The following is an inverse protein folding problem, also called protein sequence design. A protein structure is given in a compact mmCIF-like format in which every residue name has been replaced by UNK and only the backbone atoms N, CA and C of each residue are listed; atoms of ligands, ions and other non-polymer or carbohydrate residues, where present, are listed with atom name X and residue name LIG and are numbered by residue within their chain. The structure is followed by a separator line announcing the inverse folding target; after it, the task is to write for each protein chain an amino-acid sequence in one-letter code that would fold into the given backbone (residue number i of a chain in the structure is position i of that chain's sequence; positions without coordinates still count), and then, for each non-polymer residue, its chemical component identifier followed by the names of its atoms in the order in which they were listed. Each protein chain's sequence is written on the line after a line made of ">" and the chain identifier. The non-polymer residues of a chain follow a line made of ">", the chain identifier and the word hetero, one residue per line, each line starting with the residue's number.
data_IF_534558925609
#
_entry.id   IF_534558925609
#
_cell.length_a   1.000
_cell.length_b   1.000
_cell.length_c   1.000
_cell.angle_alpha   90.00
_cell.angle_beta   90.00
_cell.angle_gamma   90.00
#
_symmetry.space_group_name_H-M   'P 1'
#
loop_
_entity.id
_entity.type
_entity.pdbx_description
1 polymer ?
#
# COMPACT_ATOMS: atom_id res chain seq x y z
N UNK A 1 15.43 -14.39 -6.13
CA UNK A 1 14.85 -15.04 -5.19
C UNK A 1 15.06 -13.94 -4.01
N UNK A 2 14.04 -14.00 -3.39
CA UNK A 2 14.13 -12.90 -1.99
C UNK A 2 13.83 -14.32 -0.64
N UNK A 3 15.05 -14.01 -0.16
CA UNK A 3 14.66 -14.94 1.77
C UNK A 3 14.18 -13.94 2.34
N UNK A 4 13.52 -14.74 2.88
CA UNK A 4 12.45 -13.90 4.11
C UNK A 4 13.49 -13.71 5.46
N UNK A 5 14.22 -14.71 5.64
CA UNK A 5 15.11 -14.79 6.65
C UNK A 5 16.35 -13.91 6.62
N UNK A 6 16.80 -12.39 5.32
CA UNK A 6 17.17 -11.05 5.46
C UNK A 6 16.10 -10.48 6.42
N UNK A 7 16.57 -10.09 7.62
CA UNK A 7 16.16 -9.66 8.53
C UNK A 7 16.78 -8.31 8.17
N UNK A 8 17.02 -7.58 7.15
CA UNK A 8 17.02 -6.48 6.84
C UNK A 8 16.08 -5.99 5.36
N UNK A 9 15.35 -6.62 5.46
CA UNK A 9 14.22 -6.84 3.67
C UNK A 9 13.22 -5.56 4.17
N UNK A 10 12.63 -5.65 5.25
CA UNK A 10 11.76 -4.28 5.84
C UNK A 10 12.16 -3.58 5.93
N UNK A 11 13.21 -3.14 6.27
CA UNK A 11 14.17 -2.17 6.33
C UNK A 11 14.13 -1.37 4.57
N UNK A 12 13.90 -1.99 3.52
CA UNK A 12 13.83 -1.56 2.41
C UNK A 12 12.91 -1.07 2.03
N UNK A 13 12.59 -0.15 1.20
CA UNK A 13 10.92 0.49 0.72
C UNK A 13 11.40 0.98 -0.93
N UNK A 14 10.85 0.51 -1.90
CA UNK A 14 10.50 0.91 -3.14
C UNK A 14 9.39 2.42 -3.05
N UNK A 15 10.08 4.07 -3.18
CA UNK A 15 9.29 4.99 -3.58
C UNK A 15 8.63 5.03 -4.99
N UNK A 16 7.62 5.57 -5.15
CA UNK A 16 6.87 5.78 -6.71
C UNK A 16 6.45 7.01 -6.81
N UNK A 17 6.00 7.59 -8.13
CA UNK A 17 5.05 8.69 -7.77
C UNK A 17 3.72 8.10 -7.97
N UNK A 18 3.06 7.11 -8.43
CA UNK A 18 1.88 6.39 -8.70
C UNK A 18 1.78 5.22 -8.42
N UNK A 19 0.54 5.27 -7.91
CA UNK A 19 0.01 3.98 -7.29
C UNK A 19 0.00 2.63 -8.14
N UNK A 20 -0.11 2.83 -9.81
CA UNK A 20 0.15 1.71 -10.58
C UNK A 20 1.66 1.00 -10.16
N UNK A 21 2.32 2.13 -10.51
CA UNK A 21 4.00 1.57 -10.28
C UNK A 21 4.34 0.81 -9.21
N UNK A 22 3.78 1.27 -7.62
CA UNK A 22 3.64 0.35 -6.66
C UNK A 22 3.58 -0.97 -6.69
N UNK A 23 1.88 -1.00 -7.19
CA UNK A 23 1.30 -1.95 -7.20
C UNK A 23 2.13 -3.32 -8.24
N UNK A 24 2.32 -2.57 -9.20
CA UNK A 24 3.31 -3.55 -10.30
C UNK A 24 4.12 -4.23 -9.83
N UNK A 25 5.22 -3.94 -8.92
CA UNK A 25 6.37 -4.01 -7.82
C UNK A 25 5.75 -4.62 -6.81
N UNK A 26 5.22 -4.62 -6.41
CA UNK A 26 4.67 -5.28 -5.27
C UNK A 26 3.97 -6.45 -5.45
N UNK A 27 3.19 -6.66 -6.99
CA UNK A 27 3.10 -7.68 -7.41
C UNK A 27 4.61 -8.73 -8.18
N UNK A 28 5.15 -7.87 -8.78
CA UNK A 28 6.36 -8.68 -8.79
C UNK A 28 7.45 -9.44 -7.83
N UNK A 29 7.06 -8.88 -6.75
CA UNK A 29 8.26 -8.83 -5.40
C UNK A 29 7.40 -10.06 -4.51
N UNK A 30 5.79 -9.91 -4.06
CA UNK A 30 5.39 -11.34 -4.22
C UNK A 30 5.50 -12.45 -4.97
N UNK A 31 5.30 -12.11 -5.90
CA UNK A 31 5.67 -13.40 -6.78
C UNK A 31 6.99 -14.27 -6.80
N UNK A 32 8.12 -13.13 -6.54
CA UNK A 32 9.28 -14.00 -6.14
C UNK A 32 9.56 -14.36 -4.57
N UNK A 33 8.56 -14.32 -3.89
CA UNK A 33 8.36 -15.16 -2.73
C UNK A 33 8.18 -16.04 -2.65
N UNK A 34 9.09 -16.94 -1.98
CA UNK A 34 8.85 -19.09 -1.81
C UNK A 34 7.87 -19.10 -0.61
N UNK A 35 7.26 -19.26 -0.96
CA UNK A 35 6.02 -19.01 0.04
C UNK A 35 4.77 -19.66 -0.78
N UNK A 36 3.68 -20.42 0.08
CA UNK A 36 2.51 -20.97 -0.66
C UNK A 36 1.39 -19.16 -0.77
N UNK A 37 1.35 -19.07 -1.87
CA UNK A 37 -0.06 -18.22 -2.25
C UNK A 37 -1.39 -18.00 -1.51
N UNK A 38 -1.62 -17.24 -0.72
CA UNK A 38 -3.37 -17.56 -0.34
C UNK A 38 -3.70 -16.43 -0.91
N UNK A 39 -5.05 -16.33 -1.67
CA UNK A 39 -6.06 -15.49 -2.36
C UNK A 39 -7.30 -15.31 -1.20
N UNK A 40 -7.53 -14.16 -1.30
CA UNK A 40 -8.45 -13.41 -0.44
C UNK A 40 -9.53 -12.31 -1.33
N UNK A 41 -10.69 -13.25 -1.58
CA UNK A 41 -11.71 -12.43 -2.21
C UNK A 41 -12.36 -11.28 -1.01
N UNK A 42 -12.27 -10.60 -1.33
CA UNK A 42 -13.64 -8.55 -0.26
C UNK A 42 -14.90 -9.37 -0.66
N UNK A 43 -15.88 -8.99 0.31
CA UNK A 43 -17.24 -8.88 0.01
C UNK A 43 -17.79 -8.01 0.28
N UNK A 44 -17.99 -7.64 -1.19
CA UNK A 44 -18.71 -6.17 -1.09
C UNK A 44 -19.92 -6.19 -1.79
N UNK A 45 -20.93 -5.09 -1.21
CA UNK A 45 -22.16 -4.77 -1.28
C UNK A 45 -22.40 -3.05 -1.26
N UNK A 46 -23.37 -3.31 -2.16
CA UNK A 46 -23.83 -1.64 -2.60
C UNK A 46 -24.97 -1.42 -1.01
N UNK A 47 -24.66 0.14 -0.59
CA UNK A 47 -25.72 0.43 0.48
C UNK A 47 -26.04 1.95 -0.76
N UNK A 48 -27.58 1.83 -0.86
CA UNK A 48 -27.83 2.74 -1.45
C UNK A 48 -29.66 2.66 -1.04
N UNK A 49 -30.48 3.90 -1.34
CA UNK A 49 -31.90 4.18 -0.69
C UNK A 49 -32.86 3.73 -1.84
N UNK A 50 -32.30 3.54 -3.44
CA UNK A 50 -32.50 3.30 -4.45
C UNK A 50 -32.85 2.04 -4.72
N UNK A 51 -33.75 0.93 -5.03
CA UNK A 51 -33.49 -0.43 -4.97
C UNK A 51 -32.81 -0.94 -6.49
N UNK A 52 -33.35 -0.41 -7.73
CA UNK A 52 -32.91 -0.05 -8.69
C UNK A 52 -31.18 -0.10 -8.91
N UNK A 53 -30.38 0.31 -8.10
CA UNK A 53 -28.90 0.79 -8.28
C UNK A 53 -28.16 -1.15 -7.91
N UNK A 54 -28.95 -1.72 -7.14
CA UNK A 54 -28.70 -3.41 -7.47
C UNK A 54 -28.66 -4.07 -8.79
N UNK A 55 -29.35 -3.28 -9.44
CA UNK A 55 -29.89 -3.82 -11.03
C UNK A 55 -28.96 -3.56 -12.04
N UNK A 56 -28.31 -2.03 -11.42
CA UNK A 56 -28.12 -1.33 -12.58
C UNK A 56 -26.48 -1.36 -12.87
N UNK A 57 -25.73 -1.91 -11.29
CA UNK A 57 -24.60 -1.83 -10.81
C UNK A 57 -23.89 -3.48 -10.80
N UNK A 58 -23.52 -4.35 -12.00
CA UNK A 58 -23.14 -5.43 -12.17
C UNK A 58 -22.02 -5.77 -10.86
N UNK A 59 -21.84 -7.26 -10.14
CA UNK A 59 -20.90 -7.45 -9.12
C UNK A 59 -19.43 -7.49 -9.97
N UNK A 60 -19.12 -7.42 -10.85
CA UNK A 60 -17.71 -7.37 -11.64
C UNK A 60 -17.55 -5.60 -12.04
N UNK A 61 -18.41 -5.16 -11.75
CA UNK A 61 -18.20 -3.71 -12.05
C UNK A 61 -17.55 -2.76 -10.76
N UNK A 62 -18.55 -3.55 -9.83
CA UNK A 62 -18.05 -3.25 -7.95
C UNK A 62 -17.08 -3.65 -7.71
N UNK A 63 -16.50 -4.91 -8.10
CA UNK A 63 -15.42 -5.71 -7.28
C UNK A 63 -13.94 -5.25 -8.30
N UNK A 64 -13.98 -3.98 -9.60
CA UNK A 64 -13.27 -3.66 -9.77
C UNK A 64 -13.01 -2.31 -9.26
N UNK A 65 -14.00 -1.48 -8.19
CA UNK A 65 -13.52 -0.27 -7.75
C UNK A 65 -13.06 -0.35 -6.72
N UNK A 66 -11.98 0.55 -6.68
CA UNK A 66 -10.92 0.84 -5.76
C UNK A 66 -10.88 2.23 -5.20
N UNK A 67 -11.71 2.55 -4.76
CA UNK A 67 -11.94 4.10 -3.94
C UNK A 67 -10.54 4.57 -3.17
N UNK A 68 -9.97 5.36 -3.08
CA UNK A 68 -9.25 6.05 -2.37
C UNK A 68 -9.71 5.45 -0.59
N UNK A 69 -8.12 4.91 -0.18
CA UNK A 69 -8.48 3.88 1.32
C UNK A 69 -9.36 2.84 1.24
N UNK A 70 -9.63 2.01 -0.28
CA UNK A 70 -9.72 0.87 0.21
C UNK A 70 -9.20 0.12 -0.25
N UNK A 71 -9.04 -1.25 0.44
CA UNK A 71 -8.60 -2.80 -0.47
C UNK A 71 -8.59 -2.83 -1.39
N UNK A 72 -7.96 -3.77 -2.19
CA UNK A 72 -8.21 -4.49 -3.58
C UNK A 72 -9.21 -5.44 -3.06
N UNK A 73 -10.14 -5.66 -3.99
CA UNK A 73 -11.46 -6.81 -3.95
C UNK A 73 -10.42 -8.15 -4.02
N UNK A 74 -9.19 -8.05 -4.70
CA UNK A 74 -8.52 -9.63 -4.51
C UNK A 74 -6.80 -9.28 -3.54
N UNK A 75 -7.07 -9.83 -2.67
CA UNK A 75 -5.67 -9.96 -2.03
C UNK A 75 -5.19 -11.16 -2.39
N UNK A 76 -3.73 -11.08 -2.59
CA UNK A 76 -2.91 -12.13 -3.22
C UNK A 76 -1.54 -11.89 -2.44
N UNK A 77 -1.35 -12.73 -1.18
CA UNK A 77 -0.52 -13.03 -0.21
C UNK A 77 0.18 -14.23 -0.05
N UNK A 78 1.60 -14.04 0.78
CA UNK A 78 2.42 -14.94 0.82
C UNK A 78 2.59 -14.77 2.36
N UNK A 79 2.95 -15.61 3.57
CA UNK A 79 4.27 -15.50 4.64
C UNK A 79 5.00 -15.14 4.24
N UNK A 80 5.32 -13.87 4.98
CA UNK A 80 6.31 -12.63 4.49
C UNK A 80 6.46 -11.93 3.88
N UNK A 81 5.37 -11.55 3.31
CA UNK A 81 4.82 -10.58 2.61
C UNK A 81 4.74 -9.15 3.48
N UNK A 82 5.32 -8.04 3.26
CA UNK A 82 5.33 -6.59 3.89
C UNK A 82 4.21 -6.24 3.50
N UNK A 83 3.19 -5.81 4.45
CA UNK A 83 1.74 -4.79 4.20
C UNK A 83 1.55 -3.74 4.77
N UNK A 84 0.98 -2.93 4.93
CA UNK A 84 0.78 -1.62 5.70
C UNK A 84 -1.10 -1.67 5.80
N UNK A 85 -1.14 -1.14 6.84
CA UNK A 85 -2.34 -0.74 7.58
C UNK A 85 -2.96 0.14 6.69
N UNK A 86 -4.59 0.17 6.25
CA UNK A 86 -4.79 1.70 5.55
C UNK A 86 -5.85 2.18 6.64
N UNK A 87 -6.31 1.57 7.88
CA UNK A 87 -7.37 2.04 8.81
C UNK A 87 -6.54 1.95 10.13
N UNK A 88 -6.95 2.95 10.95
CA UNK A 88 -6.99 2.78 12.41
C UNK A 88 -7.55 1.54 13.02
N UNK A 89 -6.70 0.40 13.50
CA UNK A 89 -7.51 -0.63 14.22
C UNK A 89 -7.62 -0.32 16.05
N UNK A 90 -6.48 -0.06 16.48
CA UNK A 90 -5.93 0.21 17.66
C UNK A 90 -4.68 0.92 17.77
N UNK A 91 -4.87 1.96 18.12
CA UNK A 91 -3.76 2.81 18.11
C UNK A 91 -3.08 2.56 19.70
N UNK A 92 -3.45 2.02 20.72
CA UNK A 92 -2.73 1.77 22.19
C UNK A 92 -1.63 0.83 21.71
N UNK A 93 -1.99 -0.03 20.99
CA UNK A 93 -1.57 -1.27 20.58
C UNK A 93 -0.46 -0.80 19.10
N UNK A 94 -0.26 0.08 18.60
CA UNK A 94 0.67 0.46 17.37
C UNK A 94 -0.01 0.08 15.82
N UNK A 95 -1.20 -0.66 15.92
CA UNK A 95 -2.28 -0.52 14.74
C UNK A 95 -2.77 0.48 14.22
N UNK A 96 -2.06 1.39 13.56
CA UNK A 96 -2.88 2.70 13.19
C UNK A 96 -1.98 2.68 11.54
N UNK A 97 -3.39 3.42 11.20
CA UNK A 97 -2.71 3.63 9.47
C UNK A 97 -1.43 4.31 8.88
N UNK A 98 -0.89 3.33 7.86
CA UNK A 98 0.70 3.53 7.62
C UNK A 98 1.63 2.65 8.19
N UNK A 99 1.12 1.95 9.58
CA UNK A 99 2.00 0.48 9.91
C UNK A 99 2.04 -0.38 9.00
N UNK A 100 3.35 -0.45 8.90
CA UNK A 100 3.99 -1.47 8.40
C UNK A 100 4.43 -3.22 9.00
N UNK A 101 3.53 -3.89 8.21
CA UNK A 101 3.65 -5.05 9.18
C UNK A 101 4.48 -6.29 8.42
N UNK A 102 5.16 -7.37 9.02
CA UNK A 102 5.20 -8.55 7.97
C UNK A 102 3.99 -9.85 8.15
N UNK A 103 3.40 -10.45 7.41
CA UNK A 103 2.36 -11.78 7.84
C UNK A 103 3.79 -12.85 8.31
N UNK A 104 2.97 -13.42 9.09
CA UNK A 104 3.42 -14.29 9.78
C UNK A 104 2.43 -15.74 9.57
N UNK A 105 1.39 -15.52 10.05
CA UNK A 105 0.36 -16.36 9.66
C UNK A 105 -0.87 -15.82 8.73
N UNK A 106 -1.33 -16.98 7.94
CA UNK A 106 -2.83 -16.68 7.43
C UNK A 106 -3.54 -17.71 7.45
N UNK A 107 -4.88 -16.96 8.29
CA UNK A 107 -5.89 -18.12 8.31
C UNK A 107 -7.16 -16.91 7.72
N UNK A 108 -8.24 -17.69 7.76
CA UNK A 108 -9.02 -17.27 6.74
C UNK A 108 -9.96 -15.94 7.00
N UNK A 109 -10.20 -15.82 8.35
CA UNK A 109 -11.04 -14.42 8.50
C UNK A 109 -9.97 -13.39 9.27
N UNK A 110 -8.66 -14.03 9.75
CA UNK A 110 -7.78 -12.74 10.32
C UNK A 110 -6.01 -13.58 10.20
N UNK A 111 -5.26 -12.10 10.16
CA UNK A 111 -3.88 -12.45 9.59
C UNK A 111 -2.99 -12.49 11.07
N UNK A 112 -2.10 -13.36 10.99
CA UNK A 112 -0.74 -13.14 12.38
C UNK A 112 0.22 -11.96 11.49
N UNK A 113 0.39 -11.22 12.06
CA UNK A 113 1.52 -10.02 11.76
C UNK A 113 2.37 -9.32 12.47
N UNK A 114 3.85 -9.35 11.90
CA UNK A 114 4.91 -8.42 13.13
C UNK A 114 5.20 -7.29 12.54
N UNK A 115 4.66 -6.29 13.51
CA UNK A 115 5.23 -4.96 13.50
C UNK A 115 6.26 -4.39 12.68
N UNK A 116 6.19 -3.44 12.32
CA UNK A 116 7.70 -3.30 11.63
C UNK A 116 8.19 -1.57 12.33
N UNK A 117 7.43 -1.16 12.06
CA UNK A 117 7.39 0.55 12.56
C UNK A 117 6.47 1.05 13.29
N UNK A 118 6.90 1.88 14.04
CA UNK A 118 6.30 2.34 15.22
C UNK A 118 6.73 2.22 16.55
N UNK A 119 6.32 2.72 17.71
CA UNK A 119 6.26 2.34 19.15
C UNK A 119 6.19 1.31 19.82
N UNK A 120 5.41 0.26 19.13
CA UNK A 120 4.83 -1.20 19.22
C UNK A 120 5.49 -2.30 18.27
N UNK A 121 6.93 -1.48 17.78
CA UNK A 121 7.80 -2.27 16.50
C UNK A 121 8.25 -3.96 17.43
N UNK A 122 8.18 -5.03 16.56
CA UNK A 122 7.99 -6.50 16.65
C UNK A 122 7.12 -6.99 17.74
N UNK A 123 5.92 -6.25 18.14
CA UNK A 123 5.02 -6.97 18.78
C UNK A 123 4.37 -7.47 17.96
N UNK A 124 3.46 -9.01 17.95
CA UNK A 124 2.58 -9.52 17.43
C UNK A 124 1.13 -9.20 17.77
N UNK A 125 0.38 -9.07 16.41
CA UNK A 125 -1.08 -8.69 15.95
C UNK A 125 -1.62 -9.50 15.10
N UNK A 126 -3.20 -9.57 15.66
CA UNK A 126 -4.30 -10.13 14.64
C UNK A 126 -4.60 -9.27 13.73
N UNK A 127 -4.91 -9.38 12.54
CA UNK A 127 -5.58 -8.50 11.72
C UNK A 127 -7.12 -8.55 11.14
N UNK A 128 -8.33 -8.69 11.83
CA UNK A 128 -9.27 -9.25 11.05
C UNK A 128 -9.55 -8.85 9.78
N UNK A 129 -10.50 -9.19 9.09
CA UNK A 129 -11.76 -8.56 8.23
C UNK A 129 -12.16 -7.79 8.61
N UNK A 130 -12.54 -6.19 8.38
CA UNK A 130 -13.24 -5.33 8.33
C UNK A 130 -14.23 -4.73 7.64
N UNK A 131 -15.11 -4.16 7.56
CA UNK A 131 -16.03 -3.57 6.84
C UNK A 131 -15.50 -2.10 6.56
N UNK A 132 -15.11 -1.64 5.55
CA UNK A 132 -14.81 -1.03 4.95
C UNK A 132 -15.93 -0.22 3.92
N UNK A 133 -16.20 1.30 4.12
CA UNK A 133 -16.33 2.29 3.65
C UNK A 133 -15.67 3.41 3.11
N UNK A 134 -15.78 3.60 1.52
CA UNK A 134 -14.83 4.93 1.32
C UNK A 134 -14.98 6.41 2.62
N UNK A 135 -14.10 6.58 2.21
CA UNK A 135 -14.58 8.27 3.16
C UNK A 135 -14.77 9.12 2.14
N UNK A 136 -14.34 9.41 0.73
CA UNK A 136 -15.13 10.54 -0.25
C UNK A 136 -15.17 9.33 -1.57
N UNK A 137 -16.26 9.48 -2.28
CA UNK A 137 -16.01 8.82 -3.23
C UNK A 137 -16.95 9.71 -4.41
N UNK A 138 -16.93 9.34 -5.76
CA UNK A 138 -18.17 9.97 -6.69
C UNK A 138 -18.58 8.94 -7.40
N UNK A 139 -18.58 8.16 -6.56
CA UNK A 139 -19.47 6.86 -6.67
C UNK A 139 -21.55 7.41 -6.84
N UNK A 140 -21.95 7.11 -7.34
CA UNK A 140 -23.86 7.32 -7.12
C UNK A 140 -24.05 6.21 -5.99
N UNK A 141 -23.61 5.39 -5.67
CA UNK A 141 -23.44 4.78 -4.58
C UNK A 141 -22.48 4.46 -3.91
N UNK A 142 -23.04 4.31 -2.05
CA UNK A 142 -21.98 3.82 -0.92
C UNK A 142 -21.52 2.34 -1.04
N UNK A 143 -20.15 2.02 -1.42
CA UNK A 143 -19.62 1.07 -1.69
C UNK A 143 -19.25 0.59 0.33
N UNK A 144 -20.05 -0.74 0.49
CA UNK A 144 -18.98 -0.98 1.63
C UNK A 144 -18.18 -2.72 1.41
N UNK A 145 -17.18 -2.84 1.53
CA UNK A 145 -16.25 -4.09 1.56
C UNK A 145 -15.78 -4.42 2.77
N UNK A 146 -16.00 -5.64 2.95
CA UNK A 146 -15.63 -7.16 3.87
C UNK A 146 -14.04 -7.31 3.41
N UNK A 147 -13.24 -6.51 4.10
CA UNK A 147 -11.52 -7.15 3.55
C UNK A 147 -10.66 -6.94 4.78
N UNK A 148 -9.53 -7.66 4.95
CA UNK A 148 -8.37 -7.01 5.57
C UNK A 148 -8.00 -5.57 5.02
N UNK A 149 -7.89 -4.83 5.87
CA UNK A 149 -7.90 -3.52 6.05
C UNK A 149 -5.97 -3.05 5.56
N UNK A 150 -5.70 -4.19 4.65
CA UNK A 150 -4.00 -3.92 4.20
C UNK A 150 -3.81 -3.75 2.90
N UNK A 151 -2.86 -3.27 2.23
CA UNK A 151 -1.90 -3.36 1.17
C UNK A 151 -0.80 -3.65 1.34
N UNK A 152 -0.22 -4.26 0.40
CA UNK A 152 0.74 -4.91 -0.24
C UNK A 152 2.00 -3.71 -0.02
N UNK A 153 3.06 -3.68 0.70
CA UNK A 153 3.97 -2.21 0.80
C UNK A 153 5.76 -2.80 1.15
N UNK A 154 5.97 -3.60 -0.24
CA UNK A 154 7.50 -3.34 -0.64
C UNK A 154 8.08 -2.35 -1.29
N UNK A 155 6.62 -1.62 -2.07
CA UNK A 155 6.78 -0.50 -2.49
C UNK A 155 5.16 0.58 -2.45
N UNK A 156 5.47 1.76 -2.74
CA UNK A 156 4.49 2.59 -2.31
C UNK A 156 4.70 3.99 -2.99
N UNK A 157 3.33 4.81 -2.96
CA UNK A 157 3.79 5.83 -3.44
C UNK A 157 4.53 6.98 -1.98
N UNK A 158 5.16 8.33 -3.42
CA UNK A 158 6.13 9.14 -2.36
C UNK A 158 5.22 9.62 -1.46
N UNK A 159 3.64 10.29 -1.76
CA UNK A 159 2.86 10.63 -0.34
C UNK A 159 2.58 9.60 0.73
N UNK A 160 2.43 8.46 0.27
CA UNK A 160 2.20 7.56 1.42
C UNK A 160 3.22 7.49 2.30
N UNK A 161 4.38 7.80 2.06
CA UNK A 161 5.87 8.00 2.84
C UNK A 161 5.69 8.74 3.31
N UNK A 162 5.11 10.05 3.65
CA UNK A 162 5.76 11.32 3.98
C UNK A 162 5.45 11.27 5.86
N UNK A 163 5.98 11.52 6.69
CA UNK A 163 6.14 11.58 8.01
C UNK A 163 6.96 10.10 8.69
N UNK A 164 7.20 8.91 7.50
CA UNK A 164 7.80 8.12 7.86
C UNK A 164 9.52 7.92 7.92
N UNK A 165 9.99 6.94 8.24
CA UNK A 165 11.84 7.01 7.68
C UNK A 165 12.03 5.33 7.56
N UNK A 166 12.69 5.26 6.85
CA UNK A 166 13.63 3.81 6.63
C UNK A 166 15.17 3.72 6.53
N UNK A 167 14.96 2.61 6.48
CA UNK A 167 16.59 2.65 6.41
C UNK A 167 17.21 1.94 4.89
N UNK A 168 16.72 1.98 4.15
CA UNK A 168 16.97 2.09 2.99
C UNK A 168 16.08 2.34 1.97
N UNK A 169 16.05 3.33 1.15
CA UNK A 169 14.91 3.39 0.04
C UNK A 169 15.69 3.61 -1.15
N UNK A 170 14.83 2.80 -2.41
CA UNK A 170 14.99 2.99 -3.51
C UNK A 170 14.05 4.00 -4.43
N UNK A 171 13.78 4.49 -4.85
CA UNK A 171 13.23 5.69 -5.60
C UNK A 171 13.01 5.50 -6.86
N UNK A 172 11.72 5.38 -7.68
CA UNK A 172 11.91 4.34 -9.13
C UNK A 172 11.05 5.33 -9.52
N UNK A 173 11.06 6.07 -10.82
CA UNK A 173 11.02 7.47 -11.65
C UNK A 173 10.66 7.07 -12.88
N UNK A 174 10.21 5.91 -13.66
CA UNK A 174 10.24 5.63 -14.88
C UNK A 174 8.91 7.17 -15.50
N UNK A 175 8.54 8.02 -14.77
CA UNK A 175 8.01 9.27 -15.09
C UNK A 175 8.48 10.42 -14.47
N UNK A 176 8.20 11.48 -15.20
CA UNK A 176 8.61 12.68 -14.39
C UNK A 176 7.92 13.02 -12.89
N UNK A 177 8.26 13.28 -12.01
CA UNK A 177 7.49 13.64 -10.67
C UNK A 177 6.64 15.00 -11.52
N UNK A 178 5.60 14.77 -10.88
CA UNK A 178 3.70 15.44 -11.22
C UNK A 178 3.48 16.72 -10.42
N UNK A 179 3.90 16.89 -8.83
CA UNK A 179 3.90 17.62 -8.01
C UNK A 179 5.64 17.89 -7.18
N UNK A 180 4.88 19.72 -7.32
CA UNK A 180 6.52 20.38 -6.36
C UNK A 180 6.95 19.47 -4.73
N UNK A 181 8.24 19.56 -4.60
CA UNK A 181 8.89 19.29 -3.60
C UNK A 181 8.33 17.70 -3.32
N UNK A 182 7.70 16.88 -4.52
CA UNK A 182 7.52 15.26 -4.12
C UNK A 182 9.37 14.68 -4.63
N UNK A 183 10.20 14.83 -4.88
CA UNK A 183 11.73 14.73 -5.10
C UNK A 183 12.42 14.48 -3.50
N UNK A 184 12.00 16.11 -3.26
CA UNK A 184 12.34 16.50 -1.60
C UNK A 184 11.56 15.32 -0.62
N UNK A 185 10.53 15.08 -0.67
CA UNK A 185 9.87 14.07 0.21
C UNK A 185 10.07 12.76 0.01
N UNK A 186 10.74 12.52 -0.99
CA UNK A 186 11.13 11.24 -1.59
C UNK A 186 12.77 10.73 -0.89
N UNK A 187 13.69 12.21 -1.47
CA UNK A 187 15.50 12.03 -0.90
C UNK A 187 14.79 12.55 0.54
N UNK A 188 14.21 13.10 1.23
CA UNK A 188 13.81 13.46 2.94
C UNK A 188 13.81 11.76 3.60
N UNK A 189 13.33 10.78 3.01
CA UNK A 189 13.08 9.52 3.77
C UNK A 189 14.38 8.93 3.91
N UNK A 190 15.46 8.88 3.98
CA UNK A 190 16.73 8.13 4.08
C UNK A 190 17.34 8.79 4.95
N UNK A 191 18.32 8.43 5.91
CA UNK A 191 19.55 9.09 7.04
C UNK A 191 21.08 9.21 6.04
N UNK A 192 21.35 8.45 5.17
CA UNK A 192 22.19 8.74 4.92
C UNK A 192 22.38 8.80 2.86
N UNK A 193 23.02 8.90 2.20
CA UNK A 193 23.21 9.01 0.34
C UNK A 193 23.82 7.25 0.62
N UNK A 194 24.35 6.51 0.70
CA UNK A 194 24.17 5.30 0.96
C UNK A 194 23.42 4.34 1.13
N UNK A 195 22.37 4.87 1.50
CA UNK A 195 21.12 4.22 1.80
C UNK A 195 19.96 4.39 0.74
N UNK A 196 20.35 5.28 -0.06
CA UNK A 196 19.66 5.62 -1.75
C UNK A 196 19.85 5.12 -2.58
N UNK A 197 18.85 4.72 -3.56
CA UNK A 197 19.16 4.18 -4.90
C UNK A 197 18.22 5.26 -5.51
N UNK A 198 18.26 5.71 -6.47
CA UNK A 198 17.46 6.62 -7.64
C UNK A 198 17.63 5.72 -8.90
N UNK A 199 16.46 5.28 -9.72
CA UNK A 199 16.36 4.61 -10.93
C UNK A 199 15.06 5.39 -11.84
N UNK A 200 16.02 5.88 -12.51
CA UNK A 200 14.92 7.00 -13.45
C UNK A 200 15.06 6.19 -14.91
N UNK A 201 14.31 7.08 -15.83
CA UNK A 201 14.38 6.49 -17.62
C UNK A 201 15.21 7.04 -18.01
N UNK A 202 15.65 5.52 -19.02
CA UNK A 202 16.87 5.98 -19.90
C UNK A 202 17.29 7.60 -20.64
N UNK A 203 16.02 8.38 -20.81
CA UNK A 203 15.86 9.11 -21.50
C UNK A 203 15.79 10.60 -20.51
N UNK A 204 16.39 10.58 -19.48
CA UNK A 204 16.68 11.35 -18.89
C UNK A 204 17.65 11.75 -18.10
N UNK A 205 18.39 13.08 -18.44
CA UNK A 205 19.92 13.67 -18.30
C UNK A 205 19.73 13.38 -17.02
N UNK A 206 19.65 12.54 -15.74
CA UNK A 206 19.71 12.61 -14.41
C UNK A 206 19.36 13.34 -13.85
N UNK A 207 18.31 14.61 -14.47
CA UNK A 207 17.13 15.77 -13.88
C UNK A 207 16.04 15.30 -14.06
N UNK A 208 15.39 15.93 -12.64
CA UNK A 208 14.13 15.79 -12.64
C UNK A 208 13.56 17.47 -12.74
N UNK A 209 12.69 17.50 -13.39
CA UNK A 209 11.99 18.97 -13.53
C UNK A 209 11.24 19.09 -12.52
N UNK A 210 11.33 20.18 -11.36
CA UNK A 210 10.57 20.49 -10.59
C UNK A 210 9.05 21.25 -11.00
N UNK A 211 7.97 20.33 -11.44
CA UNK A 211 6.66 20.54 -12.14
C UNK A 211 5.75 21.62 -10.48
N UNK A 212 6.18 22.86 -11.00
CA UNK A 212 5.13 24.21 -9.98
C UNK A 212 3.88 24.14 -10.84
N UNK A 213 2.91 23.48 -10.53
CA UNK A 213 1.56 24.23 -10.79
C UNK A 213 0.99 24.98 -9.80
N UNK A 214 1.33 26.55 -10.58
CA UNK A 214 0.76 27.77 -10.17
C UNK A 214 -1.04 27.65 -9.67
N UNK A 215 -1.41 26.84 -10.11
CA UNK A 215 -2.58 26.68 -10.33
C UNK A 215 -3.44 26.35 -8.90
N UNK A 216 -2.96 25.83 -7.93
CA UNK A 216 -2.82 24.93 -6.63
C UNK A 216 -2.29 26.05 -5.61
N UNK A 217 -1.69 27.50 -6.00
CA UNK A 217 -0.91 28.03 -4.70
C UNK A 217 -2.20 29.37 -4.97
#
# INVERSE_FOLDING_TARGET
>A
RIDISDNDIYERVILTSRNEHANKINDQVINMIEAPEVVYSSIDTIISEDQNDFVNYPMEFINKQQPSGMPPHILRLKVGTIVMLIRNLDQRNGMINGSRLIIKEMHRNFLVCKILTGHKKNSIVAIPRIDLSPSETTLPFRLKRRQFPIIPAFAMTIHKSQGQSYGRVGIYLPEPLFTHGQLYVALSRVRSKDQLKIEMSANSDNCVDNIVYKELL
#
